data_IF_636389436719
#
_entry.id   IF_636389436719
#
_cell.length_a   1.000
_cell.length_b   1.000
_cell.length_c   1.000
_cell.angle_alpha   90.00
_cell.angle_beta   90.00
_cell.angle_gamma   90.00
#
_symmetry.space_group_name_H-M   'P 1'
#
loop_
_entity.id
_entity.type
_entity.pdbx_description
1 polymer ?
#
# COMPACT_ATOMS: atom_id res chain seq x y z
N UNK A 1 -2.00 -15.79 -2.29
CA UNK A 1 -3.63 -15.17 -2.39
C UNK A 1 -4.54 -16.12 -2.83
N UNK A 2 -6.04 -15.99 -2.32
CA UNK A 2 -6.86 -16.97 -2.42
C UNK A 2 -8.19 -15.52 -3.12
N UNK A 3 -8.75 -15.96 -4.25
CA UNK A 3 -9.88 -15.43 -4.84
C UNK A 3 -10.79 -15.38 -3.94
N UNK A 4 -11.52 -14.33 -3.76
CA UNK A 4 -13.19 -14.44 -3.21
C UNK A 4 -14.29 -14.40 -3.50
N UNK A 5 -14.37 -14.73 -5.10
CA UNK A 5 -14.94 -14.74 -6.06
C UNK A 5 -15.99 -13.16 -6.07
N UNK A 6 -15.95 -12.25 -5.40
CA UNK A 6 -16.29 -10.71 -5.04
C UNK A 6 -15.72 -9.94 -5.71
N UNK A 7 -16.41 -9.28 -6.96
CA UNK A 7 -16.01 -8.43 -7.37
C UNK A 7 -16.44 -6.88 -6.73
N UNK A 8 -15.98 -5.69 -7.31
CA UNK A 8 -16.47 -4.33 -6.78
C UNK A 8 -16.16 -3.00 -7.92
N UNK A 9 -17.06 -1.93 -7.92
CA UNK A 9 -16.34 -0.77 -8.45
C UNK A 9 -16.00 0.11 -8.00
N UNK A 10 -14.59 0.48 -8.32
CA UNK A 10 -14.23 1.83 -7.09
C UNK A 10 -13.27 2.78 -7.75
N UNK A 11 -13.88 4.05 -7.84
CA UNK A 11 -13.34 5.18 -9.02
C UNK A 11 -13.26 5.09 -9.96
N UNK A 12 -14.56 3.97 -10.76
CA UNK A 12 -14.54 3.50 -12.11
C UNK A 12 -13.65 2.89 -12.31
N UNK A 13 -12.77 2.08 -11.38
CA UNK A 13 -11.86 1.02 -11.74
C UNK A 13 -12.88 -0.33 -11.03
N UNK A 14 -12.86 -1.14 -12.09
CA UNK A 14 -12.91 -2.94 -11.48
C UNK A 14 -11.93 -3.44 -10.67
N UNK A 15 -12.31 -4.02 -9.44
CA UNK A 15 -11.58 -4.33 -8.92
C UNK A 15 -12.13 -6.39 -8.38
N UNK A 16 -11.16 -7.14 -8.00
CA UNK A 16 -11.11 -8.63 -7.60
C UNK A 16 -10.89 -8.43 -6.02
N UNK A 17 -11.27 -9.08 -5.31
CA UNK A 17 -11.31 -9.64 -3.81
C UNK A 17 -10.37 -10.38 -3.32
N UNK A 18 -9.23 -10.06 -2.96
CA UNK A 18 -8.50 -11.45 -2.73
C UNK A 18 -7.90 -11.63 -0.65
N UNK A 19 -7.98 -12.67 -0.71
CA UNK A 19 -7.51 -12.92 0.85
C UNK A 19 -6.17 -13.14 0.27
N UNK A 20 -4.99 -11.99 1.31
CA UNK A 20 -3.84 -11.98 0.75
C UNK A 20 -2.75 -13.21 2.10
N UNK A 21 -3.54 -13.09 2.89
CA UNK A 21 -3.23 -14.04 3.79
C UNK A 21 -4.24 -15.15 4.60
N UNK A 22 -3.79 -16.13 4.16
CA UNK A 22 -5.07 -17.51 3.96
C UNK A 22 -4.33 -18.43 4.91
N UNK A 23 -5.61 -18.60 6.20
CA UNK A 23 -5.41 -19.23 7.11
C UNK A 23 -4.30 -18.57 8.32
N UNK A 24 -4.32 -17.38 7.53
CA UNK A 24 -3.38 -16.37 9.23
C UNK A 24 -4.81 -16.39 10.04
N UNK A 25 -3.92 -16.65 11.45
CA UNK A 25 -4.70 -16.57 12.49
C UNK A 25 -4.83 -14.91 13.25
N UNK A 26 -3.72 -14.19 12.80
CA UNK A 26 -3.61 -12.64 13.21
C UNK A 26 -2.79 -12.09 12.34
N UNK A 27 -2.74 -10.54 12.00
CA UNK A 27 -2.11 -9.49 10.67
C UNK A 27 -2.94 -10.13 9.76
N UNK A 28 -4.06 -10.24 9.58
CA UNK A 28 -4.75 -10.67 8.21
C UNK A 28 -5.16 -9.16 7.57
N UNK A 29 -5.07 -9.93 5.88
CA UNK A 29 -5.31 -9.12 4.86
C UNK A 29 -6.14 -9.65 3.91
N UNK A 30 -7.22 -8.52 3.59
CA UNK A 30 -7.74 -8.65 1.86
C UNK A 30 -7.62 -7.46 1.58
N UNK A 31 -7.19 -7.73 0.12
CA UNK A 31 -7.42 -6.58 -0.41
C UNK A 31 -8.78 -6.47 -1.71
N UNK A 32 -9.11 -5.45 -2.48
CA UNK A 32 -9.76 -5.37 -3.99
C UNK A 32 -8.68 -4.63 -4.76
N UNK A 33 -8.31 -5.42 -5.77
CA UNK A 33 -7.28 -5.18 -6.78
C UNK A 33 -7.95 -5.27 -7.92
N UNK A 34 -7.24 -4.43 -8.51
CA UNK A 34 -7.44 -3.96 -10.20
C UNK A 34 -6.95 -5.02 -10.79
N UNK A 35 -7.36 -5.28 -12.27
CA UNK A 35 -6.23 -6.04 -12.97
C UNK A 35 -5.14 -6.07 -13.11
N UNK A 36 -4.70 -5.02 -13.36
CA UNK A 36 -2.81 -4.86 -13.20
C UNK A 36 -2.45 -4.65 -11.65
N UNK A 37 -3.26 -5.28 -10.57
CA UNK A 37 -3.18 -5.44 -9.28
C UNK A 37 -2.15 -4.31 -8.41
N UNK A 38 -2.75 -3.43 -8.73
CA UNK A 38 -3.24 -2.21 -7.62
C UNK A 38 -3.86 -2.36 -6.76
N UNK A 39 -4.21 -2.19 -5.41
CA UNK A 39 -4.94 -1.77 -4.24
C UNK A 39 -6.00 -0.96 -4.64
N UNK A 40 -6.95 -0.84 -4.20
CA UNK A 40 -8.06 0.27 -4.72
C UNK A 40 -8.64 0.17 -3.03
N UNK A 41 -8.79 -0.79 -2.05
CA UNK A 41 -8.80 -1.01 -0.74
C UNK A 41 -8.02 -2.19 0.11
N UNK A 42 -7.66 -1.77 1.14
CA UNK A 42 -7.00 -2.71 2.61
C UNK A 42 -7.43 -3.06 2.99
N UNK A 43 -7.95 -4.26 3.95
CA UNK A 43 -8.73 -4.35 4.60
C UNK A 43 -7.22 -5.29 5.62
N UNK A 44 -7.04 -4.62 6.96
CA UNK A 44 -6.12 -5.22 7.88
C UNK A 44 -6.60 -5.76 8.84
N UNK A 45 -6.86 -6.94 9.66
CA UNK A 45 -7.40 -7.01 10.85
C UNK A 45 -6.26 -8.30 11.94
N UNK A 46 -6.97 -7.59 13.40
CA UNK A 46 -5.97 -8.89 14.11
C UNK A 46 -7.42 -8.78 14.75
N UNK A 47 -6.64 -9.79 15.94
CA UNK A 47 -7.09 -10.38 17.03
C UNK A 47 -7.53 -9.03 18.12
N UNK A 48 -6.50 -7.98 17.73
CA UNK A 48 -6.90 -6.60 18.63
C UNK A 48 -7.52 -5.28 18.44
N UNK A 49 -7.66 -5.77 17.05
CA UNK A 49 -8.55 -3.87 16.08
C UNK A 49 -8.39 -4.69 14.35
N UNK A 50 -8.72 -3.38 14.07
CA UNK A 50 -8.92 -3.77 12.36
C UNK A 50 -8.84 -1.86 11.81
N UNK A 51 -8.48 -2.33 10.49
CA UNK A 51 -8.21 -0.89 9.95
C UNK A 51 -8.36 -0.91 8.56
N UNK A 52 -9.43 -0.16 7.58
CA UNK A 52 -9.55 -0.07 6.38
C UNK A 52 -8.62 1.38 5.40
N UNK A 53 -8.42 1.36 4.64
CA UNK A 53 -7.29 1.91 3.35
C UNK A 53 -8.43 1.58 2.75
N UNK A 54 -8.50 2.98 2.27
CA UNK A 54 -9.19 3.19 0.60
C UNK A 54 -8.84 4.34 -0.16
N UNK A 55 -8.24 3.79 -1.61
CA UNK A 55 -7.64 5.14 -2.21
C UNK A 55 -8.95 6.16 -3.05
N UNK A 56 -8.44 7.49 -2.90
CA UNK A 56 -9.03 8.64 -2.95
C UNK A 56 -9.15 9.08 -4.43
N UNK A 57 -8.02 8.61 -4.85
CA UNK A 57 -7.67 9.22 -6.35
C UNK A 57 -6.85 7.61 -7.03
N UNK A 58 -7.18 7.77 -8.36
CA UNK A 58 -6.42 6.94 -8.88
C UNK A 58 -5.79 7.45 -10.66
N UNK A 59 -4.72 7.61 -11.04
CA UNK A 59 -4.24 8.18 -12.39
C UNK A 59 -3.26 6.75 -13.01
N UNK A 60 -3.84 6.53 -13.81
CA UNK A 60 -2.81 5.76 -14.86
C UNK A 60 -2.23 6.24 -15.65
N UNK A 61 -0.78 6.61 -15.43
CA UNK A 61 0.45 7.32 -16.43
C UNK A 61 1.74 6.90 -16.14
N UNK A 62 2.38 7.29 -17.05
CA UNK A 62 3.94 6.98 -17.18
C UNK A 62 4.52 8.11 -15.93
N UNK A 63 5.17 7.55 -14.91
CA UNK A 63 5.61 8.10 -13.83
C UNK A 63 7.63 8.05 -13.89
N UNK A 64 7.71 9.66 -13.81
CA UNK A 64 9.04 10.02 -14.44
C UNK A 64 10.21 9.40 -12.95
N UNK A 65 11.41 8.97 -13.02
CA UNK A 65 12.80 8.59 -12.59
C UNK A 65 12.30 10.25 -11.08
N UNK A 66 12.19 11.30 -11.86
CA UNK A 66 12.54 12.49 -11.13
C UNK A 66 11.32 12.79 -10.36
N UNK A 67 9.91 11.84 -10.70
CA UNK A 67 8.97 11.99 -9.80
C UNK A 67 8.77 11.03 -8.51
N UNK A 68 9.53 10.07 -8.71
CA UNK A 68 9.66 8.76 -8.02
C UNK A 68 11.01 9.35 -6.94
N UNK A 69 11.68 10.12 -6.93
CA UNK A 69 12.70 10.73 -6.24
C UNK A 69 12.03 11.27 -4.55
N UNK A 70 12.55 10.85 -3.77
CA UNK A 70 11.62 11.61 -2.66
C UNK A 70 12.72 13.09 -2.41
N UNK A 71 12.08 14.18 -1.86
CA UNK A 71 12.51 15.83 -1.75
C UNK A 71 13.72 15.11 -1.13
N UNK A 72 15.11 15.88 -1.66
CA UNK A 72 16.45 15.83 -1.14
C UNK A 72 16.75 15.71 0.39
N UNK A 73 15.49 16.91 0.84
CA UNK A 73 15.67 16.63 2.46
C UNK A 73 15.40 15.81 3.48
N UNK A 74 14.85 14.62 2.69
CA UNK A 74 14.41 13.57 3.36
C UNK A 74 15.66 12.48 3.57
N UNK A 75 16.79 12.63 2.35
CA UNK A 75 17.37 11.85 2.23
C UNK A 75 18.87 12.36 2.78
N UNK A 76 18.89 13.38 3.35
CA UNK A 76 20.31 14.17 4.32
C UNK A 76 19.81 13.40 5.88
N UNK A 77 20.69 12.40 6.01
CA UNK A 77 20.36 12.07 7.71
C UNK A 77 20.17 13.25 8.47
N UNK A 78 21.23 14.12 8.33
CA UNK A 78 21.19 15.58 9.46
C UNK A 78 20.11 16.00 8.84
N UNK A 79 19.37 16.05 8.19
CA UNK A 79 17.75 16.31 7.87
C UNK A 79 16.90 15.93 9.11
N UNK A 80 17.13 14.78 8.84
CA UNK A 80 16.76 13.99 10.13
C UNK A 80 17.00 13.52 11.49
N UNK A 81 17.78 14.79 11.54
CA UNK A 81 18.96 15.05 12.78
C UNK A 81 19.41 13.80 13.45
N UNK A 82 20.05 12.87 12.38
CA UNK A 82 21.13 12.05 12.67
C UNK A 82 22.45 12.67 12.24
N UNK A 83 23.32 12.84 13.16
CA UNK A 83 24.30 13.70 13.27
C UNK A 83 25.46 12.47 12.64
N UNK A 84 25.77 12.83 11.86
CA UNK A 84 27.17 11.63 11.17
C UNK A 84 28.30 11.48 12.57
N UNK A 85 28.28 10.61 12.85
CA UNK A 85 29.73 10.02 14.21
C UNK A 85 30.75 10.02 13.34
N UNK A 86 31.41 10.94 13.86
CA UNK A 86 33.18 11.37 13.48
C UNK A 86 33.60 9.86 14.16
N UNK A 87 34.05 9.12 13.28
CA UNK A 87 34.82 8.11 13.29
C UNK A 87 36.43 9.11 13.70
N UNK A 88 36.88 9.01 14.80
CA UNK A 88 38.24 9.24 15.35
C UNK A 88 38.94 8.27 15.35
#
# INVERSE_FOLDING_TARGET
MVDMEKRDLILSEDCAWFDRTPNSADARLRQCLTSDGIPLVDKHWSGWGGETFKIVALTHRTVSLEELQPPRDYLYPAAGGFAAAKLG
#
